data_IF_167919890755
#
_entry.id   IF_167919890755
#
_cell.length_a   1.000
_cell.length_b   1.000
_cell.length_c   1.000
_cell.angle_alpha   90.00
_cell.angle_beta   90.00
_cell.angle_gamma   90.00
#
_symmetry.space_group_name_H-M   'P 1'
#
loop_
_entity.id
_entity.type
_entity.pdbx_description
1 polymer ?
#
# COMPACT_ATOMS: atom_id res chain seq x y z
N UNK A 1 16.85 -20.60 -23.53
CA UNK A 1 16.97 -19.11 -22.63
C UNK A 1 15.89 -19.57 -21.99
N UNK A 2 15.94 -19.81 -20.75
CA UNK A 2 14.76 -20.24 -20.18
C UNK A 2 14.22 -18.53 -19.24
N UNK A 3 13.14 -18.16 -19.43
CA UNK A 3 12.98 -16.60 -19.14
C UNK A 3 12.97 -17.18 -17.59
N UNK A 4 13.74 -16.77 -16.92
CA UNK A 4 13.47 -16.92 -15.17
C UNK A 4 12.07 -15.63 -14.94
N UNK A 5 10.83 -16.11 -15.22
CA UNK A 5 9.65 -15.20 -15.03
C UNK A 5 9.75 -15.22 -13.63
N UNK A 6 10.42 -14.69 -12.40
CA UNK A 6 10.12 -14.12 -10.82
C UNK A 6 9.84 -12.71 -11.38
N UNK A 7 8.64 -12.62 -11.74
CA UNK A 7 7.66 -11.55 -12.26
C UNK A 7 7.65 -10.68 -10.51
N UNK A 8 8.34 -9.70 -10.70
CA UNK A 8 8.58 -8.77 -8.88
C UNK A 8 6.95 -8.15 -8.81
N UNK A 9 6.45 -8.39 -7.74
CA UNK A 9 5.10 -7.54 -7.58
C UNK A 9 4.94 -6.42 -7.79
N UNK A 10 3.85 -5.85 -8.21
CA UNK A 10 4.11 -4.40 -9.03
C UNK A 10 4.10 -3.60 -7.18
N UNK A 11 4.37 -2.45 -7.72
CA UNK A 11 4.73 -0.84 -6.56
C UNK A 11 3.94 -1.14 -5.44
N UNK A 12 2.27 -1.15 -6.42
CA UNK A 12 0.82 -1.29 -5.59
C UNK A 12 1.16 -2.01 -5.02
N UNK A 13 0.81 -3.05 -5.28
CA UNK A 13 0.95 -4.66 -4.67
C UNK A 13 2.25 -4.63 -3.35
N UNK A 14 3.45 -4.35 -3.10
CA UNK A 14 3.89 -3.97 -2.06
C UNK A 14 3.19 -3.22 -1.65
N UNK A 15 3.00 -2.33 -1.57
CA UNK A 15 2.79 -1.11 -1.28
C UNK A 15 1.50 -1.59 -0.17
N UNK A 16 0.55 -2.20 -0.53
CA UNK A 16 -1.03 -3.02 -0.07
C UNK A 16 -0.97 -3.86 0.65
N UNK A 17 0.34 -4.55 0.28
CA UNK A 17 0.73 -5.96 1.27
C UNK A 17 1.36 -5.32 2.78
N UNK A 18 1.86 -4.00 2.52
CA UNK A 18 2.70 -3.73 3.76
C UNK A 18 1.04 -2.89 4.79
N UNK A 19 0.65 -2.24 4.10
CA UNK A 19 -0.68 -1.99 4.66
C UNK A 19 -1.33 -3.12 5.03
N UNK A 20 -1.73 -4.09 4.67
CA UNK A 20 -2.10 -5.78 4.94
C UNK A 20 -1.69 -5.67 5.94
N UNK A 21 -0.53 -5.59 6.58
CA UNK A 21 0.33 -5.74 7.58
C UNK A 21 0.61 -4.98 8.56
N UNK A 22 -0.83 -4.39 8.67
CA UNK A 22 -1.14 -3.03 9.67
C UNK A 22 0.24 -1.92 9.94
N UNK A 23 0.73 -1.97 8.34
CA UNK A 23 2.01 -0.85 8.55
C UNK A 23 1.23 0.50 8.28
N UNK A 24 1.89 1.73 9.00
CA UNK A 24 1.36 2.89 8.42
C UNK A 24 2.44 3.53 8.12
N UNK A 25 2.39 4.09 6.60
CA UNK A 25 3.29 4.22 5.53
C UNK A 25 2.89 5.94 5.37
N UNK A 26 4.52 6.42 5.63
CA UNK A 26 4.61 7.86 4.82
C UNK A 26 5.57 7.69 3.11
N UNK A 27 5.26 8.58 2.69
CA UNK A 27 5.67 8.59 1.37
C UNK A 27 7.14 7.75 1.19
N UNK A 28 7.64 8.76 2.70
CA UNK A 28 9.50 8.62 2.81
C UNK A 28 9.65 6.89 3.40
N UNK A 29 8.63 5.96 3.77
CA UNK A 29 9.13 4.66 4.41
C UNK A 29 8.22 3.95 2.78
N UNK A 30 7.96 4.38 1.71
CA UNK A 30 7.39 3.71 0.67
C UNK A 30 8.71 3.83 0.00
N UNK A 31 8.82 5.12 -0.12
CA UNK A 31 10.20 4.94 -1.05
C UNK A 31 11.35 4.29 -0.43
N UNK A 32 12.05 4.14 0.36
CA UNK A 32 12.72 3.37 1.57
C UNK A 32 12.62 2.39 1.36
N UNK A 33 11.23 1.36 1.60
CA UNK A 33 10.64 -0.30 1.67
C UNK A 33 10.58 -0.72 0.02
N UNK A 34 10.36 0.10 -0.57
CA UNK A 34 9.73 -0.41 -2.02
C UNK A 34 10.84 0.34 -3.45
N UNK A 35 11.34 1.08 -3.08
CA UNK A 35 11.68 2.37 -3.78
C UNK A 35 11.08 2.95 -5.08
N UNK A 36 10.05 3.29 -4.56
CA UNK A 36 9.11 3.92 -5.10
C UNK A 36 8.54 5.58 -4.84
N UNK A 37 9.12 6.16 -5.88
CA UNK A 37 9.47 7.81 -5.76
C UNK A 37 7.72 8.36 -5.99
N UNK A 38 6.82 7.77 -6.73
CA UNK A 38 5.63 7.92 -6.81
C UNK A 38 4.42 7.39 -5.69
N UNK A 39 5.31 7.17 -5.14
CA UNK A 39 4.22 7.01 -3.37
C UNK A 39 2.68 7.84 -3.44
N UNK A 40 2.55 8.69 -3.93
CA UNK A 40 1.63 9.70 -3.25
C UNK A 40 0.31 9.26 -4.89
N UNK A 41 1.20 9.11 -5.54
CA UNK A 41 0.45 8.43 -6.68
C UNK A 41 -0.28 7.60 -6.84
N UNK A 42 0.15 6.09 -5.56
CA UNK A 42 -0.14 5.06 -5.70
C UNK A 42 -1.04 4.94 -4.53
N UNK A 43 -0.90 5.76 -3.60
CA UNK A 43 -1.69 5.62 -2.41
C UNK A 43 -3.32 6.42 -3.07
N UNK A 44 -2.96 7.81 -4.36
CA UNK A 44 -4.37 7.74 -4.61
C UNK A 44 -4.81 6.63 -5.70
N UNK A 45 -4.05 5.93 -6.22
CA UNK A 45 -4.32 4.68 -6.72
C UNK A 45 -5.12 3.52 -6.38
N UNK A 46 -4.45 3.52 -5.34
CA UNK A 46 -5.61 2.38 -3.83
C UNK A 46 -6.77 2.74 -3.79
N UNK A 47 -6.99 4.04 -3.57
CA UNK A 47 -8.38 4.76 -3.30
C UNK A 47 -9.03 5.06 -4.46
N UNK A 48 -8.90 5.71 -5.81
CA UNK A 48 -9.37 5.56 -6.72
C UNK A 48 -9.75 4.90 -7.48
N UNK A 49 -8.58 4.14 -7.96
CA UNK A 49 -8.74 3.24 -9.30
C UNK A 49 -9.28 1.52 -8.72
N UNK A 50 -8.97 1.58 -7.30
CA UNK A 50 -9.20 0.47 -6.67
C UNK A 50 -9.91 0.20 -5.75
N UNK A 51 -10.70 1.43 -5.06
CA UNK A 51 -11.62 1.28 -4.58
C UNK A 51 -11.09 0.37 -2.70
N UNK A 52 -9.85 1.14 -2.53
CA UNK A 52 -9.14 0.31 -1.24
C UNK A 52 -9.24 2.00 0.07
N UNK A 53 -9.70 1.45 1.14
CA UNK A 53 -10.39 2.65 1.95
C UNK A 53 -9.32 2.73 2.59
N UNK A 54 -8.19 3.47 2.11
CA UNK A 54 -6.43 3.88 2.47
C UNK A 54 -7.20 5.23 3.53
N UNK A 55 -6.84 5.28 4.52
CA UNK A 55 -6.92 6.30 5.54
C UNK A 55 -5.46 7.21 5.42
N UNK A 56 -5.41 8.34 5.91
CA UNK A 56 -4.46 9.36 5.64
C UNK A 56 -4.70 10.16 7.13
N UNK A 57 -3.48 10.70 7.22
CA UNK A 57 -3.54 11.82 8.83
C UNK A 57 -1.76 12.46 8.33
N UNK A 58 -2.15 13.92 8.08
CA UNK A 58 -0.93 14.71 8.59
C UNK A 58 -0.09 14.47 9.92
N UNK A 59 1.46 14.21 9.22
CA UNK A 59 2.39 14.22 10.32
C UNK A 59 3.26 15.21 10.02
N UNK A 60 4.50 15.13 10.83
CA UNK A 60 5.50 16.45 10.87
C UNK A 60 6.66 15.35 11.19
N UNK A 61 7.38 15.22 10.22
CA UNK A 61 8.70 14.57 10.15
C UNK A 61 9.90 15.38 11.03
N UNK A 62 10.90 14.31 11.35
CA UNK A 62 11.75 15.57 12.07
C UNK A 62 12.63 16.68 11.85
N UNK A 63 12.60 16.67 10.14
CA UNK A 63 13.16 17.87 9.75
C UNK A 63 11.93 18.61 9.68
N UNK A 64 11.21 19.21 10.09
CA UNK A 64 10.19 19.93 9.87
C UNK A 64 9.17 19.54 9.12
N UNK A 65 9.16 18.97 7.91
CA UNK A 65 8.55 18.48 6.82
C UNK A 65 7.10 17.37 6.63
N UNK A 66 6.14 18.65 6.65
CA UNK A 66 4.56 17.76 7.01
C UNK A 66 4.38 16.83 5.60
N UNK A 67 4.10 15.60 6.18
CA UNK A 67 3.78 14.69 5.13
C UNK A 67 1.89 14.00 5.73
N UNK A 68 1.79 12.89 4.40
CA UNK A 68 0.36 11.84 5.10
C UNK A 68 1.07 10.73 5.05
N UNK A 69 1.00 10.44 6.61
CA UNK A 69 1.07 8.87 6.56
C UNK A 69 -0.71 8.14 6.28
N UNK A 70 -0.45 7.30 5.98
CA UNK A 70 -1.43 6.44 4.92
C UNK A 70 -1.29 4.66 6.10
N UNK A 71 -2.62 4.50 6.20
CA UNK A 71 -2.73 3.15 6.84
C UNK A 71 -4.22 2.29 6.14
N UNK A 72 -4.18 1.12 6.84
CA UNK A 72 -5.87 0.08 6.25
C UNK A 72 -6.58 -0.17 7.52
N UNK A 73 -7.13 0.35 8.13
CA UNK A 73 -8.37 -0.06 9.39
C UNK A 73 -8.23 -1.55 9.41
N UNK A 74 -7.99 -1.84 11.09
CA UNK A 74 -8.41 -2.99 11.14
C UNK A 74 -9.47 -4.07 10.51
N UNK A 75 -10.51 -3.45 10.13
CA UNK A 75 -11.61 -4.24 10.23
C UNK A 75 -12.03 -4.63 8.78
N UNK A 76 -11.11 -3.54 7.83
CA UNK A 76 -10.90 -3.95 6.39
C UNK A 76 -9.44 -5.21 6.46
N UNK A 77 -8.67 -5.22 7.15
CA UNK A 77 -7.58 -6.21 6.47
C UNK A 77 -8.22 -7.41 7.31
N UNK A 78 -9.22 -7.73 8.34
CA UNK A 78 -9.60 -8.58 8.85
C UNK A 78 -10.58 -9.11 7.55
N UNK A 79 -11.39 -8.45 7.51
CA UNK A 79 -12.57 -8.81 6.32
C UNK A 79 -11.86 -9.35 4.99
N UNK A 80 -11.11 -8.81 4.49
CA UNK A 80 -10.14 -9.64 3.46
C UNK A 80 -9.70 -11.07 3.91
N UNK A 81 -8.97 -11.05 5.01
CA UNK A 81 -8.44 -12.41 5.54
C UNK A 81 -9.23 -13.43 5.75
N UNK A 82 -10.77 -13.10 6.06
CA UNK A 82 -11.98 -13.76 6.51
C UNK A 82 -12.69 -13.95 5.32
N UNK A 83 -12.08 -13.73 4.28
CA UNK A 83 -12.89 -13.74 2.80
C UNK A 83 -14.26 -13.23 2.82
N UNK A 84 -14.37 -11.95 3.77
CA UNK A 84 -16.04 -11.20 4.12
C UNK A 84 -15.38 -9.97 2.84
N UNK A 85 -14.35 -9.13 2.78
CA UNK A 85 -14.35 -8.44 1.67
C UNK A 85 -13.73 -8.80 0.74
N UNK A 86 -13.71 -8.93 -0.45
CA UNK A 86 -13.22 -9.69 -1.65
C UNK A 86 -12.27 -8.19 -1.74
N UNK A 87 -10.93 -8.66 -2.18
CA UNK A 87 -9.53 -7.80 -2.25
C UNK A 87 -9.93 -7.29 -3.58
N UNK A 88 -9.02 -6.27 -4.01
CA UNK A 88 -8.65 -5.76 -5.29
C UNK A 88 -8.24 -5.78 -6.16
N UNK A 89 -8.53 -5.96 -7.42
CA UNK A 89 -8.09 -6.61 -8.66
C UNK A 89 -6.60 -6.73 -8.73
N UNK A 90 -5.74 -6.12 -8.21
CA UNK A 90 -4.08 -6.61 -8.82
C UNK A 90 -3.78 -7.96 -7.54
N UNK A 91 -4.57 -7.87 -6.89
CA UNK A 91 -4.29 -8.49 -5.30
C UNK A 91 -4.76 -9.72 -5.75
N UNK A 92 -3.34 -10.56 -5.71
CA UNK A 92 -3.59 -12.24 -6.29
C UNK A 92 -3.81 -12.98 -5.14
N UNK A 93 -3.40 -12.41 -4.14
CA UNK A 93 -3.72 -13.07 -2.33
C UNK A 93 -2.28 -14.39 -2.37
N UNK A 94 -1.35 -14.41 -3.36
CA UNK A 94 0.08 -15.28 -3.12
C UNK A 94 1.10 -14.53 -2.84
#
# INVERSE_FOLDING_TARGET
>A
MTKNTNKQPSQIQQIFNGLMQRLELTPKDVYELYNCMSANQRFSDLCLKYNVPVKSEPVILPNGKRVNKHWLEPFYIDGIKAGTIAPPSFYTGE
#
